data_IF_928765512787
#
_entry.id   IF_928765512787
#
_cell.length_a   1.000
_cell.length_b   1.000
_cell.length_c   1.000
_cell.angle_alpha   90.00
_cell.angle_beta   90.00
_cell.angle_gamma   90.00
#
_symmetry.space_group_name_H-M   'P 1'
#
loop_
_entity.id
_entity.type
_entity.pdbx_description
1 polymer ?
#
# COMPACT_ATOMS: atom_id res chain seq x y z
N UNK A 1 8.10 16.52 -23.22
CA UNK A 1 7.48 14.93 -22.57
C UNK A 1 6.89 15.02 -21.76
N UNK A 2 5.48 13.98 -21.75
CA UNK A 2 4.79 14.10 -20.25
C UNK A 2 4.76 12.85 -19.83
N UNK A 3 5.13 12.76 -18.11
CA UNK A 3 5.67 11.19 -17.64
C UNK A 3 4.67 11.05 -16.88
N UNK A 4 3.72 9.88 -17.42
CA UNK A 4 2.23 9.35 -16.96
C UNK A 4 2.60 8.78 -15.95
N UNK A 5 2.22 8.61 -14.21
CA UNK A 5 2.02 7.32 -13.52
C UNK A 5 1.11 6.76 -13.84
N UNK A 6 0.53 5.59 -13.80
CA UNK A 6 -0.70 4.57 -13.43
C UNK A 6 -0.41 3.20 -13.02
N UNK A 7 1.08 3.38 -12.06
CA UNK A 7 1.07 1.96 -10.97
C UNK A 7 1.76 2.44 -10.17
N UNK A 8 1.31 2.04 -9.02
CA UNK A 8 2.14 2.59 -7.79
C UNK A 8 2.42 1.34 -7.12
N UNK A 9 3.64 1.28 -6.66
CA UNK A 9 4.03 -0.05 -5.90
C UNK A 9 4.39 0.68 -4.64
N UNK A 10 3.50 0.40 -2.84
CA UNK A 10 4.17 1.25 -2.11
C UNK A 10 4.75 -0.13 -1.31
N UNK A 11 6.10 -0.46 -0.77
CA UNK A 11 6.43 -1.81 -0.35
C UNK A 11 6.40 -1.38 1.31
N UNK A 12 5.65 -2.28 2.11
CA UNK A 12 5.72 -1.68 3.45
C UNK A 12 4.13 -1.60 4.04
N UNK A 13 3.28 -2.49 4.26
CA UNK A 13 1.76 -2.44 4.80
C UNK A 13 1.41 -2.10 6.41
N UNK A 14 2.16 -1.09 6.75
CA UNK A 14 2.33 -0.69 8.00
C UNK A 14 1.72 0.36 8.26
N UNK A 15 1.38 1.51 9.47
CA UNK A 15 0.94 2.25 9.91
C UNK A 15 0.69 3.70 8.62
N UNK A 16 1.68 3.80 7.66
CA UNK A 16 2.17 4.97 7.21
C UNK A 16 1.70 4.21 5.83
N UNK A 17 2.36 3.28 5.14
CA UNK A 17 2.13 2.94 4.29
C UNK A 17 0.59 2.70 3.62
N UNK A 18 0.19 1.86 4.24
CA UNK A 18 -1.26 1.35 4.46
C UNK A 18 -2.23 2.97 3.97
N UNK A 19 -2.27 3.63 4.94
CA UNK A 19 -3.29 4.62 4.98
C UNK A 19 -3.01 5.87 3.75
N UNK A 20 -1.64 6.13 3.86
CA UNK A 20 -1.72 7.15 2.95
C UNK A 20 -1.94 6.76 1.18
N UNK A 21 -1.29 4.95 1.02
CA UNK A 21 -1.81 4.46 -0.52
C UNK A 21 -3.53 4.40 -0.65
N UNK A 22 -3.98 4.08 0.92
CA UNK A 22 -5.44 4.35 0.40
C UNK A 22 -5.87 6.01 -0.23
N UNK A 23 -5.42 6.95 0.52
CA UNK A 23 -5.95 8.17 0.27
C UNK A 23 -5.15 8.33 -1.00
N UNK A 24 -3.94 7.93 -1.41
CA UNK A 24 -3.73 8.32 -2.90
C UNK A 24 -4.84 7.16 -3.97
N UNK A 25 -4.91 6.03 -3.64
CA UNK A 25 -5.88 5.44 -4.22
C UNK A 25 -7.57 6.51 -4.60
N UNK A 26 -7.87 6.98 -3.05
CA UNK A 26 -9.20 7.32 -3.54
C UNK A 26 -9.11 8.87 -3.79
N UNK A 27 -8.34 9.21 -4.00
CA UNK A 27 -7.62 10.69 -5.05
C UNK A 27 -7.95 10.75 -6.45
N UNK A 28 -7.14 9.26 -6.59
CA UNK A 28 -6.06 9.07 -7.92
C UNK A 28 -6.68 7.91 -8.50
N UNK A 29 -8.33 8.22 -8.96
CA UNK A 29 -9.30 7.27 -9.20
C UNK A 29 -8.52 6.09 -10.49
N UNK A 30 -7.46 6.73 -11.08
CA UNK A 30 -7.06 5.85 -12.55
C UNK A 30 -5.31 5.76 -12.64
N UNK A 31 -5.00 5.52 -11.04
CA UNK A 31 -3.91 5.04 -10.73
C UNK A 31 -3.87 4.04 -10.33
N UNK A 32 -3.46 2.64 -10.43
CA UNK A 32 -3.31 1.27 -9.69
C UNK A 32 -2.30 1.58 -8.85
N UNK A 33 -3.14 1.18 -7.22
CA UNK A 33 -2.19 1.53 -6.49
C UNK A 33 -1.71 -0.03 -5.60
N UNK A 34 -0.68 -0.85 -5.47
CA UNK A 34 -0.40 -1.86 -4.79
C UNK A 34 0.30 -1.45 -3.85
N UNK A 35 -0.07 -2.21 -2.46
CA UNK A 35 0.63 -2.08 -1.30
C UNK A 35 1.27 -3.26 -0.88
N UNK A 36 2.26 -4.09 -0.97
CA UNK A 36 2.71 -5.37 -0.45
C UNK A 36 3.60 -4.98 0.28
N UNK A 37 3.56 -6.58 0.97
CA UNK A 37 4.56 -6.87 2.17
C UNK A 37 4.97 -8.23 2.18
N UNK A 38 6.07 -8.62 2.82
CA UNK A 38 6.30 -9.92 3.10
C UNK A 38 5.47 -10.56 3.94
N UNK A 39 4.55 -9.44 4.97
CA UNK A 39 3.91 -10.40 6.46
C UNK A 39 2.81 -10.87 5.50
N UNK A 40 2.56 -11.47 5.57
CA UNK A 40 1.18 -12.10 4.96
C UNK A 40 -0.61 -11.78 6.33
N UNK A 41 0.35 -12.13 7.16
CA UNK A 41 -0.77 -11.84 8.23
C UNK A 41 -1.41 -10.07 8.46
N UNK A 42 -0.51 -8.99 8.02
CA UNK A 42 -0.51 -7.91 8.21
C UNK A 42 -1.40 -7.67 6.48
N UNK A 43 -1.15 -8.47 5.65
CA UNK A 43 -1.67 -8.06 3.78
C UNK A 43 -3.45 -8.80 4.36
N UNK A 44 -3.17 -10.08 4.74
CA UNK A 44 -4.84 -10.76 5.27
C UNK A 44 -5.50 -9.47 5.80
N UNK A 45 -5.07 -9.02 7.01
CA UNK A 45 -5.49 -7.89 7.86
C UNK A 45 -6.30 -7.10 7.00
N UNK A 46 -5.30 -6.41 6.17
CA UNK A 46 -5.62 -5.01 5.07
C UNK A 46 -6.44 -5.20 4.24
N UNK A 47 -6.68 -7.04 4.07
CA UNK A 47 -7.72 -8.03 2.90
C UNK A 47 -9.29 -7.79 3.90
N UNK A 48 -8.87 -7.40 4.63
CA UNK A 48 -10.13 -8.13 5.32
C UNK A 48 -11.24 -6.81 6.11
N UNK A 49 -12.02 -7.21 7.11
CA UNK A 49 -13.06 -6.13 7.47
C UNK A 49 -12.04 -5.59 9.09
N UNK A 50 -11.36 -6.21 9.72
CA UNK A 50 -11.12 -5.83 10.95
C UNK A 50 -9.45 -5.48 10.24
N UNK A 51 -9.04 -3.77 9.79
CA UNK A 51 -7.81 -3.56 9.19
C UNK A 51 -6.97 -3.38 10.25
N UNK A 52 -5.63 -3.18 10.52
CA UNK A 52 -4.70 -3.62 11.43
C UNK A 52 -4.15 -2.46 12.03
N UNK A 53 -4.89 -1.43 11.71
CA UNK A 53 -4.79 -0.12 12.42
C UNK A 53 -6.08 0.38 12.63
N UNK A 54 -6.72 1.16 13.30
CA UNK A 54 -7.55 2.01 13.65
C UNK A 54 -7.41 3.39 13.49
N UNK A 55 -8.10 4.32 12.36
CA UNK A 55 -8.26 5.56 12.72
C UNK A 55 -9.87 5.88 11.66
N UNK A 56 -10.11 6.67 12.30
CA UNK A 56 -11.55 7.48 12.25
C UNK A 56 -11.33 7.27 10.34
N UNK A 57 -12.90 6.49 9.99
CA UNK A 57 -12.50 6.86 8.44
C UNK A 57 -12.09 6.13 7.65
N UNK A 58 -11.10 5.72 7.96
CA UNK A 58 -10.17 4.69 7.17
C UNK A 58 -10.66 3.54 6.62
N UNK A 59 -11.82 2.74 7.75
CA UNK A 59 -12.20 1.51 6.90
C UNK A 59 -13.23 1.82 5.43
N UNK A 60 -14.01 2.81 5.71
CA UNK A 60 -14.58 3.41 4.51
C UNK A 60 -13.68 3.78 3.29
N UNK A 61 -12.63 4.44 3.47
CA UNK A 61 -11.82 4.98 2.11
C UNK A 61 -11.21 3.52 1.33
N UNK A 62 -10.84 2.56 2.71
CA UNK A 62 -10.08 1.27 2.04
C UNK A 62 -11.34 0.51 1.28
N UNK A 63 -12.36 0.53 1.96
CA UNK A 63 -13.63 -0.40 1.40
C UNK A 63 -13.75 -0.01 0.24
N UNK A 64 -13.68 1.97 0.15
CA UNK A 64 -14.31 2.13 -1.03
C UNK A 64 -13.75 1.73 -2.43
N UNK A 65 -12.00 2.15 -2.26
CA UNK A 65 -11.22 1.73 -3.00
C UNK A 65 -10.44 -0.12 -3.16
N UNK A 66 -10.45 -0.53 -2.52
CA UNK A 66 -9.64 -1.97 -2.02
C UNK A 66 -10.44 -2.94 -3.28
N UNK A 67 -9.88 -3.31 -3.69
CA UNK A 67 -10.38 -4.06 -5.70
C UNK A 67 -10.50 -3.24 -6.43
N UNK A 68 -10.59 -2.08 -6.06
CA UNK A 68 -10.78 -1.39 -7.27
C UNK A 68 -9.67 -0.60 -8.18
N UNK A 69 -8.76 0.19 -7.69
CA UNK A 69 -7.56 0.68 -7.69
C UNK A 69 -6.90 0.46 -6.98
N UNK A 70 -6.73 0.11 -5.42
CA UNK A 70 -5.95 -0.27 -4.59
C UNK A 70 -6.07 -1.74 -4.23
N UNK A 71 -4.75 -2.42 -4.10
CA UNK A 71 -4.27 -3.89 -3.58
C UNK A 71 -3.87 -3.70 -3.05
N UNK A 72 -3.91 -5.02 -2.08
CA UNK A 72 -2.84 -5.50 -0.88
C UNK A 72 -2.67 -6.67 -1.17
N UNK A 73 -1.25 -7.27 -1.49
CA UNK A 73 -0.49 -8.64 -1.67
C UNK A 73 0.84 -8.93 -0.92
N UNK A 74 1.26 -9.63 -1.14
CA UNK A 74 2.39 -9.99 -0.46
C UNK A 74 3.85 -10.73 -1.91
N UNK A 75 2.98 -10.00 -3.21
CA UNK A 75 3.61 -10.29 -4.51
C UNK A 75 4.87 -9.28 -4.79
N UNK A 76 5.93 -8.92 -3.86
CA UNK A 76 6.48 -7.68 -4.17
C UNK A 76 7.24 -7.57 -5.37
N UNK A 77 7.86 -8.55 -5.76
CA UNK A 77 8.83 -8.32 -6.78
C UNK A 77 7.87 -8.28 -8.20
N UNK A 78 7.05 -9.03 -8.29
CA UNK A 78 6.29 -8.71 -9.21
C UNK A 78 5.48 -6.96 -9.55
N UNK A 79 5.34 -6.80 -8.10
CA UNK A 79 4.49 -5.35 -8.20
C UNK A 79 5.25 -4.43 -8.46
N UNK A 80 6.80 -4.67 -7.93
CA UNK A 80 7.63 -3.56 -8.41
C UNK A 80 8.32 -3.74 -9.61
N UNK A 81 7.95 -4.85 -10.07
CA UNK A 81 8.31 -4.71 -11.42
C UNK A 81 7.58 -3.79 -12.64
N UNK A 82 6.40 -3.68 -12.05
CA UNK A 82 5.11 -3.26 -13.16
C UNK A 82 4.87 -1.77 -12.95
N UNK A 83 5.65 -1.16 -11.70
CA UNK A 83 5.26 -0.05 -10.81
C UNK A 83 6.05 0.94 -11.99
N UNK A 84 5.23 2.10 -11.84
CA UNK A 84 5.99 3.19 -12.30
C UNK A 84 6.25 4.05 -11.42
N UNK A 85 6.52 3.97 -10.45
CA UNK A 85 6.69 4.54 -8.90
C UNK A 85 6.30 3.75 -7.89
N UNK A 86 7.82 3.52 -7.42
CA UNK A 86 8.19 2.88 -5.75
C UNK A 86 8.42 3.38 -4.21
N UNK A 87 7.11 3.36 -3.39
CA UNK A 87 7.65 4.31 -2.18
C UNK A 87 7.82 3.10 -1.35
N UNK A 88 9.06 3.48 -0.69
CA UNK A 88 9.10 2.62 0.48
C UNK A 88 9.24 2.91 1.64
N UNK A 89 7.88 2.32 2.62
CA UNK A 89 7.56 2.30 3.76
C UNK A 89 7.51 1.58 4.59
N UNK A 90 8.55 1.59 4.97
CA UNK A 90 9.25 0.03 5.89
C UNK A 90 9.67 0.92 7.02
N UNK A 91 9.49 0.52 8.02
CA UNK A 91 10.11 0.25 9.55
C UNK A 91 11.39 0.03 9.33
N UNK A 92 12.51 1.15 9.87
CA UNK A 92 13.63 0.75 9.55
C UNK A 92 13.94 0.75 11.36
N UNK A 93 14.98 -0.27 11.71
CA UNK A 93 15.31 -0.50 12.86
C UNK A 93 16.66 -0.49 12.50
N UNK A 94 17.49 0.58 13.16
CA UNK A 94 18.69 1.07 13.15
C UNK A 94 19.38 0.30 14.75
N UNK A 95 20.63 -0.52 14.16
CA UNK A 95 20.83 -1.42 15.08
C UNK A 95 22.65 -0.92 15.25
N UNK A 96 22.21 -0.30 15.88
CA UNK A 96 23.99 0.49 16.43
C UNK A 96 24.50 -0.57 16.97
N UNK A 97 25.75 -1.16 16.64
CA UNK A 97 26.56 -1.93 17.08
C UNK A 97 27.68 -1.65 17.27
N UNK A 98 28.13 -1.61 18.33
CA UNK A 98 29.35 -1.14 18.86
C UNK A 98 30.39 -1.70 19.52
#
# INVERSE_FOLDING_TARGET
MTYRIKNICCVGAGYVGGPTMAIIALKCPDIKVNVVDLNEQRVKEWNSESLPIYEPGLYEIVKEVRGKNLFFSTEVEKCIAEADMVFLSVNVVFLLTR
#
